data_IF_251428242275
#
_entry.id   IF_251428242275
#
_cell.length_a   1.000
_cell.length_b   1.000
_cell.length_c   1.000
_cell.angle_alpha   90.00
_cell.angle_beta   90.00
_cell.angle_gamma   90.00
#
_symmetry.space_group_name_H-M   'P 1'
#
loop_
_entity.id
_entity.type
_entity.pdbx_description
1 polymer ?
#
# COMPACT_ATOMS: atom_id res chain seq x y z
N UNK A 1 28.15 -15.87 1.29
CA UNK A 1 27.17 -14.82 1.44
C UNK A 1 25.58 -15.43 1.66
N UNK A 2 24.94 -14.79 2.85
CA UNK A 2 23.60 -15.16 2.99
C UNK A 2 22.58 -16.07 1.71
N UNK A 3 21.94 -16.72 1.94
CA UNK A 3 20.76 -17.84 1.09
C UNK A 3 20.31 -16.23 1.03
N UNK A 4 19.65 -16.19 -0.32
CA UNK A 4 18.27 -15.61 -0.69
C UNK A 4 17.31 -15.71 0.33
N UNK A 5 16.38 -14.75 0.79
CA UNK A 5 14.81 -15.03 1.16
C UNK A 5 14.40 -16.50 0.42
N UNK A 6 13.57 -17.02 1.14
CA UNK A 6 11.77 -17.60 0.09
C UNK A 6 10.94 -17.07 -0.03
N UNK A 7 10.66 -17.43 -0.83
CA UNK A 7 9.49 -16.85 -1.48
C UNK A 7 7.91 -16.99 -0.49
N UNK A 8 7.66 -16.01 -0.06
CA UNK A 8 6.16 -15.61 1.32
C UNK A 8 5.22 -15.69 0.28
N UNK A 9 4.41 -16.23 0.20
CA UNK A 9 3.13 -16.49 -0.61
C UNK A 9 2.04 -15.47 0.12
N UNK A 10 2.22 -14.90 1.17
CA UNK A 10 1.15 -14.25 2.46
C UNK A 10 1.72 -12.25 2.21
N UNK A 11 2.79 -12.43 1.92
CA UNK A 11 3.81 -11.15 1.64
C UNK A 11 3.31 -11.06 0.03
N UNK A 12 3.24 -11.42 -0.74
CA UNK A 12 2.75 -11.36 -2.31
C UNK A 12 1.73 -11.58 -2.60
N UNK A 13 0.34 -11.92 -1.95
CA UNK A 13 -0.97 -11.46 -1.79
C UNK A 13 -0.91 -10.52 -0.64
N UNK A 14 -0.37 -9.76 0.50
CA UNK A 14 -0.67 -8.48 0.23
C UNK A 14 -0.27 -7.71 -0.09
N UNK A 15 0.91 -7.56 -1.23
CA UNK A 15 1.35 -6.95 -2.02
C UNK A 15 0.03 -6.41 -3.26
N UNK A 16 -0.31 -7.72 -3.27
CA UNK A 16 -0.92 -7.64 -4.44
C UNK A 16 -2.68 -6.92 -3.89
N UNK A 17 -3.16 -7.41 -2.71
CA UNK A 17 -4.21 -6.35 -2.34
C UNK A 17 -4.08 -4.72 -1.81
N UNK A 18 -2.84 -4.66 -1.47
CA UNK A 18 -2.30 -3.13 -1.19
C UNK A 18 -2.25 -2.75 -2.79
N UNK A 19 -2.01 -3.24 -3.98
CA UNK A 19 -1.98 -2.72 -5.36
C UNK A 19 -3.08 -2.44 -6.02
N UNK A 20 -4.25 -3.21 -5.66
CA UNK A 20 -5.50 -3.33 -5.76
C UNK A 20 -6.30 -1.83 -5.34
N UNK A 21 -6.33 -2.18 -3.61
CA UNK A 21 -6.84 -0.95 -2.72
C UNK A 21 -6.53 0.26 -3.58
N UNK A 22 -5.10 0.40 -3.72
CA UNK A 22 -4.17 1.93 -4.22
C UNK A 22 -5.03 2.41 -5.48
N UNK A 23 -5.80 1.62 -6.23
CA UNK A 23 -6.57 2.00 -7.45
C UNK A 23 -7.64 2.83 -7.31
N UNK A 24 -8.08 2.82 -5.94
CA UNK A 24 -8.67 3.83 -5.45
C UNK A 24 -8.35 5.49 -4.92
N UNK A 25 -7.37 5.09 -5.06
CA UNK A 25 -6.98 6.52 -4.39
C UNK A 25 -6.54 7.56 -5.31
N UNK A 26 -7.87 8.79 -4.32
CA UNK A 26 -7.68 10.26 -5.07
C UNK A 26 -6.72 10.70 -5.08
N UNK A 27 -6.29 11.82 -6.02
CA UNK A 27 -5.26 13.02 -6.08
C UNK A 27 -6.03 14.55 -5.84
N UNK A 28 -5.16 15.26 -5.29
CA UNK A 28 -6.00 16.72 -5.21
C UNK A 28 -5.09 17.34 -5.47
N UNK A 29 -5.20 18.54 -6.93
CA UNK A 29 -4.39 19.33 -7.06
C UNK A 29 -2.58 17.97 -7.64
N UNK A 30 -2.61 16.81 -7.69
CA UNK A 30 -1.60 16.06 -8.17
C UNK A 30 -0.80 15.82 -7.06
N UNK A 31 -1.45 15.78 -5.89
CA UNK A 31 -1.16 15.46 -4.32
C UNK A 31 -2.33 14.00 -4.10
N UNK A 32 -1.39 13.10 -4.09
CA UNK A 32 -2.02 11.91 -3.69
C UNK A 32 -2.59 11.64 -2.25
N UNK A 33 -3.85 11.47 -1.90
CA UNK A 33 -4.25 11.60 -0.85
C UNK A 33 -4.35 10.07 -0.13
N UNK A 34 -4.40 9.90 1.04
CA UNK A 34 -4.25 8.84 2.35
C UNK A 34 -5.29 7.99 1.89
N UNK A 35 -5.14 6.66 1.96
CA UNK A 35 -5.92 5.33 1.43
C UNK A 35 -6.65 4.86 2.99
N UNK A 36 -8.27 5.18 3.16
CA UNK A 36 -9.08 4.85 4.47
C UNK A 36 -9.51 3.57 4.21
N UNK A 37 -9.67 3.25 6.15
CA UNK A 37 -10.89 2.17 6.17
C UNK A 37 -11.67 1.85 5.02
N UNK A 38 -12.27 3.22 4.43
CA UNK A 38 -13.56 2.48 3.33
C UNK A 38 -13.12 1.78 1.84
N UNK A 39 -11.47 2.33 1.95
CA UNK A 39 -10.82 1.64 1.09
C UNK A 39 -10.56 0.40 0.87
N UNK A 40 -10.23 0.28 2.07
CA UNK A 40 -10.32 -1.49 2.43
C UNK A 40 -11.13 -2.41 2.28
N UNK A 41 -11.93 -1.74 2.74
CA UNK A 41 -13.47 -1.90 3.03
C UNK A 41 -13.85 -2.58 1.70
N UNK A 42 -14.13 -1.79 1.00
CA UNK A 42 -14.29 -2.57 -0.75
C UNK A 42 -14.00 -3.15 -1.10
N UNK A 43 -12.38 -3.35 -0.61
CA UNK A 43 -12.06 -4.63 -1.47
C UNK A 43 -11.95 -5.84 -0.59
N UNK A 44 -12.45 -5.63 0.67
CA UNK A 44 -13.03 -6.76 1.60
C UNK A 44 -14.00 -7.13 1.06
N UNK A 45 -15.24 -6.42 0.16
CA UNK A 45 -16.69 -7.01 -0.15
C UNK A 45 -16.20 -7.60 -1.58
N UNK A 46 -15.15 -7.79 -2.09
CA UNK A 46 -14.92 -8.75 -3.41
C UNK A 46 -13.88 -9.80 -3.26
N UNK A 47 -13.14 -9.49 -2.03
CA UNK A 47 -11.88 -10.52 -1.97
C UNK A 47 -12.04 -11.00 -0.37
N UNK A 48 -11.18 -12.03 -0.35
CA UNK A 48 -11.19 -12.65 0.97
C UNK A 48 -9.69 -12.02 1.69
N UNK A 49 -9.41 -11.93 2.90
CA UNK A 49 -8.09 -10.98 3.81
C UNK A 49 -6.87 -12.24 3.45
N UNK A 50 -6.01 -11.88 3.01
CA UNK A 50 -4.96 -13.17 2.81
C UNK A 50 -4.27 -13.16 4.18
N UNK A 51 -4.84 -12.35 5.17
CA UNK A 51 -3.94 -12.88 6.60
C UNK A 51 -5.22 -12.26 7.40
N UNK A 52 -4.79 -12.44 9.10
CA UNK A 52 -5.58 -11.92 9.86
C UNK A 52 -5.71 -10.08 9.48
N UNK A 53 -7.23 -9.71 9.40
CA UNK A 53 -7.43 -8.04 9.31
C UNK A 53 -6.67 -7.59 9.47
N UNK A 54 -6.24 -7.11 11.09
CA UNK A 54 -5.70 -6.47 11.41
C UNK A 54 -4.21 -6.19 10.94
N UNK A 55 -3.40 -7.28 10.37
CA UNK A 55 -2.75 -7.69 9.90
C UNK A 55 -2.22 -6.86 8.08
N UNK A 56 -3.56 -7.17 7.60
CA UNK A 56 -3.69 -6.40 6.37
C UNK A 56 -4.02 -5.05 6.05
N UNK A 57 -4.33 -4.60 7.24
CA UNK A 57 -4.95 -3.03 7.51
C UNK A 57 -3.81 -1.94 8.07
N UNK A 58 -2.55 -3.12 8.66
CA UNK A 58 -1.64 -2.13 8.75
C UNK A 58 -0.15 -2.32 8.20
N UNK A 59 -0.26 -3.42 7.19
CA UNK A 59 0.65 -3.65 5.99
C UNK A 59 -0.18 -2.53 4.89
N UNK A 60 -0.90 -2.55 4.83
CA UNK A 60 -1.46 -1.28 3.74
C UNK A 60 -1.43 0.21 4.08
N UNK A 61 -1.74 0.14 5.08
CA UNK A 61 -0.85 1.93 6.00
C UNK A 61 0.13 1.98 5.55
N UNK A 62 1.22 1.07 5.92
CA UNK A 62 2.43 0.75 6.01
C UNK A 62 3.06 1.18 4.46
N UNK A 63 2.26 0.29 3.89
CA UNK A 63 2.71 0.82 2.23
C UNK A 63 2.29 2.17 1.48
N UNK A 64 1.12 2.46 2.24
CA UNK A 64 0.15 3.80 1.79
C UNK A 64 1.20 5.22 2.04
N UNK A 65 1.86 4.85 3.57
CA UNK A 65 2.85 5.91 4.02
C UNK A 65 3.98 5.75 3.12
N UNK A 66 4.93 5.32 3.24
CA UNK A 66 5.74 4.76 2.38
C UNK A 66 5.54 5.52 0.50
N UNK A 67 4.65 5.77 0.11
CA UNK A 67 3.74 6.33 -1.22
C UNK A 67 3.31 7.52 -1.13
N UNK A 68 2.95 7.89 0.41
CA UNK A 68 2.89 9.61 0.43
C UNK A 68 4.46 10.01 0.67
N UNK A 69 5.04 9.75 1.21
CA UNK A 69 6.29 9.89 1.47
C UNK A 69 7.12 10.23 0.38
N UNK A 70 7.25 9.43 -0.47
CA UNK A 70 7.88 9.66 -1.72
C UNK A 70 7.56 10.83 -2.61
N UNK A 71 5.98 10.62 -2.48
CA UNK A 71 5.37 11.62 -3.34
C UNK A 71 5.65 12.81 -3.00
N UNK A 72 5.43 13.50 -1.62
CA UNK A 72 5.86 14.55 -0.77
C UNK A 72 7.08 14.71 -0.85
N UNK A 73 8.27 14.05 -1.48
CA UNK A 73 10.06 14.27 -1.02
C UNK A 73 9.91 14.63 -2.54
N UNK A 74 9.03 14.23 -3.37
CA UNK A 74 8.84 14.63 -4.76
C UNK A 74 8.78 16.02 -4.98
N UNK A 75 7.42 16.31 -4.94
CA UNK A 75 7.17 17.34 -4.37
C UNK A 75 7.73 18.64 -4.21
N UNK A 76 8.31 18.69 -2.98
CA UNK A 76 9.08 18.91 -2.39
C UNK A 76 10.92 19.82 -3.14
N UNK A 77 11.01 19.01 -4.01
CA UNK A 77 12.29 18.99 -4.38
C UNK A 77 13.26 18.63 -4.24
N UNK A 78 13.39 17.99 -2.97
CA UNK A 78 14.04 17.09 -2.41
C UNK A 78 14.85 15.57 -2.96
N UNK A 79 14.63 15.07 -3.63
CA UNK A 79 15.31 14.31 -4.33
C UNK A 79 15.96 14.47 -5.82
N UNK A 80 16.93 14.47 -5.04
CA UNK A 80 18.11 14.51 -6.24
C UNK A 80 18.18 13.33 -7.17
N UNK A 81 18.35 13.80 -8.37
CA UNK A 81 18.10 12.70 -9.52
C UNK A 81 19.20 11.87 -9.31
#
# INVERSE_FOLDING_TARGET
MPKPPRYSYTANAILSSYNTIARARKYEQGVPLALGATDIGAYLELYEAPCELHILVECVFALDNKHLDKAHKLLSGKVKK
#
